data_IF_704736030422
#
_entry.id   IF_704736030422
#
_cell.length_a   1.000
_cell.length_b   1.000
_cell.length_c   1.000
_cell.angle_alpha   90.00
_cell.angle_beta   90.00
_cell.angle_gamma   90.00
#
_symmetry.space_group_name_H-M   'P 1'
#
loop_
_entity.id
_entity.type
_entity.pdbx_description
1 polymer ?
#
# COMPACT_ATOMS: atom_id res chain seq x y z
N UNK A 1 3.65 -46.00 -14.45
CA UNK A 1 4.27 -45.13 -13.83
C UNK A 1 3.98 -43.30 -13.99
N UNK A 2 3.84 -43.17 -12.88
CA UNK A 2 2.46 -42.43 -12.57
C UNK A 2 2.71 -40.96 -13.04
N UNK A 3 1.33 -40.48 -14.10
CA UNK A 3 0.80 -39.17 -14.06
C UNK A 3 1.27 -37.71 -13.15
N UNK A 4 1.55 -38.03 -11.65
CA UNK A 4 1.56 -37.62 -10.62
C UNK A 4 3.37 -37.25 -10.75
N UNK A 5 3.93 -38.09 -10.70
CA UNK A 5 5.49 -38.30 -10.37
C UNK A 5 6.13 -37.24 -11.80
N UNK A 6 5.60 -37.45 -12.68
CA UNK A 6 5.84 -36.32 -14.25
C UNK A 6 5.44 -34.80 -13.69
N UNK A 7 4.24 -34.86 -12.39
CA UNK A 7 3.83 -33.29 -12.55
C UNK A 7 4.67 -32.55 -11.43
N UNK A 8 5.29 -33.49 -10.21
CA UNK A 8 6.36 -33.20 -9.28
C UNK A 8 7.37 -33.12 -9.81
N UNK A 9 8.05 -33.17 -10.73
CA UNK A 9 9.06 -33.00 -11.40
C UNK A 9 9.12 -31.98 -12.10
N UNK A 10 8.28 -31.31 -12.69
CA UNK A 10 8.18 -29.89 -13.37
C UNK A 10 7.83 -28.63 -12.49
N UNK A 11 7.58 -29.21 -10.89
CA UNK A 11 7.64 -27.93 -10.12
C UNK A 11 8.95 -27.24 -9.97
N UNK A 12 10.06 -28.27 -9.98
CA UNK A 12 11.57 -27.73 -9.85
C UNK A 12 12.00 -26.40 -10.22
N UNK A 13 11.07 -26.06 -11.34
CA UNK A 13 11.48 -24.96 -12.67
C UNK A 13 11.78 -24.11 -11.60
N UNK A 14 12.46 -22.90 -11.57
CA UNK A 14 12.98 -21.65 -10.71
C UNK A 14 12.05 -20.79 -11.13
N UNK A 15 10.91 -20.40 -10.46
CA UNK A 15 9.84 -19.02 -10.89
C UNK A 15 10.27 -18.45 -11.66
N UNK A 16 9.96 -17.89 -13.31
CA UNK A 16 10.74 -16.91 -13.61
C UNK A 16 9.82 -15.40 -13.51
N UNK A 17 10.28 -14.43 -12.42
CA UNK A 17 10.10 -13.18 -11.54
C UNK A 17 9.25 -12.03 -12.90
N UNK A 18 9.82 -12.19 -14.20
CA UNK A 18 9.19 -11.52 -15.21
C UNK A 18 7.75 -11.74 -15.58
N UNK A 19 7.68 -13.60 -15.23
CA UNK A 19 6.40 -14.25 -15.47
C UNK A 19 5.59 -14.45 -14.45
N UNK A 20 6.04 -14.53 -13.26
CA UNK A 20 5.56 -13.96 -12.12
C UNK A 20 4.87 -12.53 -12.01
N UNK A 21 5.59 -11.69 -12.23
CA UNK A 21 4.99 -10.67 -12.22
C UNK A 21 4.08 -10.12 -13.09
N UNK A 22 3.40 -10.86 -14.67
CA UNK A 22 3.19 -10.48 -15.28
C UNK A 22 1.64 -11.46 -14.77
N UNK A 23 1.55 -12.37 -14.01
CA UNK A 23 0.31 -13.12 -13.60
C UNK A 23 -0.03 -12.73 -12.70
N UNK A 24 0.53 -11.77 -11.13
CA UNK A 24 0.05 -10.94 -10.66
C UNK A 24 -0.30 -9.64 -11.04
N UNK A 25 -0.19 -8.98 -12.00
CA UNK A 25 -0.61 -8.11 -12.85
C UNK A 25 -2.08 -8.17 -12.84
N UNK A 26 -2.70 -9.37 -13.38
CA UNK A 26 -3.87 -10.00 -13.56
C UNK A 26 -4.80 -9.58 -12.50
N UNK A 27 -4.26 -9.83 -11.42
CA UNK A 27 -5.56 -9.13 -9.86
C UNK A 27 -5.38 -7.21 -10.21
N UNK A 28 -6.53 -7.60 -10.92
CA UNK A 28 -6.84 -5.46 -10.67
C UNK A 28 -7.11 -5.33 -9.18
N UNK A 29 -6.48 -4.42 -8.73
CA UNK A 29 -6.38 -3.89 -7.44
C UNK A 29 -6.43 -2.35 -7.37
N UNK A 30 -7.32 -1.61 -6.07
CA UNK A 30 -6.57 -0.42 -6.15
C UNK A 30 -5.46 0.25 -5.87
N UNK A 31 -5.61 1.89 -5.67
CA UNK A 31 -4.21 2.24 -4.99
C UNK A 31 -4.43 3.01 -3.66
N UNK A 32 -3.40 2.67 -2.93
CA UNK A 32 -3.89 3.40 -1.58
C UNK A 32 -1.84 4.25 -1.85
N UNK A 33 -2.05 5.15 -0.67
CA UNK A 33 -0.57 6.18 -0.08
C UNK A 33 -0.93 5.84 0.97
N UNK A 34 0.33 5.33 1.83
CA UNK A 34 0.41 4.86 3.16
C UNK A 34 1.47 6.24 3.67
N UNK A 35 0.46 7.02 4.36
CA UNK A 35 1.17 8.02 5.11
C UNK A 35 1.55 8.32 6.72
N UNK A 36 2.66 8.48 6.62
CA UNK A 36 2.87 8.50 8.46
C UNK A 36 3.85 10.33 8.28
N UNK A 37 3.52 10.70 9.60
CA UNK A 37 4.65 11.81 10.27
C UNK A 37 5.75 11.25 10.50
N UNK A 38 6.65 11.88 10.22
CA UNK A 38 8.14 12.17 10.85
C UNK A 38 9.08 13.13 10.55
N UNK A 39 8.54 13.61 12.28
CA UNK A 39 8.98 15.26 12.41
C UNK A 39 8.71 16.07 11.52
N UNK A 40 7.17 16.57 11.74
CA UNK A 40 6.87 17.51 10.84
C UNK A 40 6.94 17.04 9.17
N UNK A 41 7.49 16.28 9.02
CA UNK A 41 7.72 15.58 7.28
C UNK A 41 7.03 15.01 7.36
N UNK A 42 6.01 15.21 5.93
CA UNK A 42 4.92 13.98 5.63
C UNK A 42 6.09 12.95 4.80
N UNK A 43 5.93 11.77 5.29
CA UNK A 43 6.50 10.46 4.10
C UNK A 43 5.36 9.65 3.71
N UNK A 44 4.91 9.32 2.51
CA UNK A 44 4.26 8.76 1.73
C UNK A 44 5.09 7.45 1.07
N UNK A 45 4.29 6.49 0.68
CA UNK A 45 4.58 5.32 -0.18
C UNK A 45 3.20 4.66 -0.59
N UNK A 46 3.35 4.97 -2.19
CA UNK A 46 2.08 4.60 -3.02
C UNK A 46 2.19 2.57 -3.34
N UNK A 47 1.14 2.21 -2.65
CA UNK A 47 1.11 0.38 -2.36
C UNK A 47 -0.07 0.38 -2.96
N UNK A 48 -0.33 -0.86 -3.36
CA UNK A 48 -1.39 -1.57 -4.10
C UNK A 48 -1.51 -3.22 -3.59
N UNK A 49 -0.94 -3.44 -2.42
CA UNK A 49 -1.00 -4.65 -1.50
C UNK A 49 -2.14 -4.00 -0.31
N UNK A 50 -2.66 -3.14 -0.03
CA UNK A 50 -3.69 -3.05 0.89
C UNK A 50 -4.36 -3.93 0.67
N UNK A 51 -5.04 -4.48 1.91
CA UNK A 51 -5.98 -5.42 2.20
C UNK A 51 -6.73 -5.41 3.59
N UNK A 52 -8.35 -5.77 3.65
CA UNK A 52 -8.77 -6.24 4.91
C UNK A 52 -8.27 -7.15 5.31
N UNK A 53 -8.39 -7.25 6.68
CA UNK A 53 -7.98 -8.50 7.55
C UNK A 53 -9.09 -9.40 8.60
N UNK A 54 -9.69 -7.77 9.39
CA UNK A 54 -10.51 -7.86 9.84
C UNK A 54 -11.55 -7.35 10.32
N UNK A 55 -12.87 -7.34 10.45
CA UNK A 55 -13.93 -6.55 11.25
C UNK A 55 -13.84 -6.59 12.45
N UNK A 56 -14.01 -7.38 13.37
CA UNK A 56 -13.60 -7.43 15.14
C UNK A 56 -12.65 -8.12 15.44
N UNK A 57 -11.12 -7.06 15.67
CA UNK A 57 -11.53 -5.91 15.73
C UNK A 57 -10.86 -5.50 14.39
N UNK A 58 -11.49 -4.12 14.08
CA UNK A 58 -11.21 -3.72 12.22
C UNK A 58 -9.87 -3.56 11.97
N UNK A 59 -8.87 -4.64 11.44
CA UNK A 59 -7.94 -4.61 10.89
C UNK A 59 -7.69 -4.57 9.37
N UNK A 60 -6.51 -4.46 8.66
CA UNK A 60 -6.20 -3.97 7.38
C UNK A 60 -4.18 -4.43 7.48
N UNK A 61 -4.31 -5.06 6.40
CA UNK A 61 -2.95 -5.23 5.70
C UNK A 61 -2.43 -4.10 5.31
N UNK A 62 -0.75 -4.09 4.47
CA UNK A 62 -0.22 -3.57 3.64
C UNK A 62 1.05 -3.98 3.72
N UNK A 63 1.92 -4.30 2.15
CA UNK A 63 3.29 -4.52 2.36
C UNK A 63 3.93 -3.47 1.82
N UNK A 64 4.88 -3.32 2.28
CA UNK A 64 6.23 -2.08 1.46
C UNK A 64 7.27 -2.96 1.27
N UNK A 65 8.40 -2.48 0.01
CA UNK A 65 9.64 -3.65 0.18
C UNK A 65 10.77 -3.27 0.94
N UNK A 66 11.37 -4.12 1.57
CA UNK A 66 12.18 -4.02 2.26
C UNK A 66 13.43 -2.86 2.02
N UNK A 67 13.79 -2.78 0.67
CA UNK A 67 14.73 -1.83 0.40
C UNK A 67 13.71 0.05 0.15
N UNK A 68 12.70 -0.14 0.41
CA UNK A 68 12.15 1.07 0.70
C UNK A 68 12.78 2.23 1.16
N UNK A 69 13.24 3.20 0.87
CA UNK A 69 14.10 4.34 1.42
C UNK A 69 13.60 5.01 2.82
N UNK A 70 12.50 4.77 3.05
CA UNK A 70 11.67 5.02 4.50
C UNK A 70 11.18 4.06 5.39
N UNK A 71 11.55 2.62 5.03
CA UNK A 71 11.06 1.44 5.59
C UNK A 71 11.10 1.53 7.11
N UNK A 72 12.17 2.03 7.66
CA UNK A 72 12.44 2.08 9.03
C UNK A 72 11.97 3.32 9.95
N UNK A 73 11.60 4.29 9.37
CA UNK A 73 10.69 5.23 9.79
C UNK A 73 9.03 4.37 9.79
N UNK A 74 8.53 3.63 9.04
CA UNK A 74 7.54 3.20 8.76
C UNK A 74 7.67 2.06 10.03
N UNK A 75 8.51 1.15 10.18
CA UNK A 75 9.05 0.40 11.23
C UNK A 75 8.74 0.79 12.99
N UNK A 76 9.14 2.47 12.62
CA UNK A 76 9.37 3.54 14.14
C UNK A 76 8.08 3.77 14.25
N UNK A 77 6.89 4.53 13.40
CA UNK A 77 5.57 4.77 13.75
C UNK A 77 4.77 4.08 14.13
N UNK A 78 3.98 5.02 15.34
CA UNK A 78 2.86 4.41 15.91
C UNK A 78 1.77 4.70 15.15
N UNK A 79 1.75 5.61 14.20
CA UNK A 79 0.39 6.23 14.31
C UNK A 79 0.26 5.93 12.57
N UNK A 80 -0.47 5.75 11.49
CA UNK A 80 -0.23 5.98 10.35
C UNK A 80 -1.99 6.42 9.63
N UNK A 81 -1.77 6.85 7.93
CA UNK A 81 -3.16 6.65 7.53
C UNK A 81 -3.09 6.07 6.29
N UNK A 82 -4.07 5.74 5.52
CA UNK A 82 -4.19 4.86 4.44
C UNK A 82 -5.18 5.37 3.19
N UNK A 83 -4.18 6.09 2.53
CA UNK A 83 -5.46 7.10 2.11
C UNK A 83 -5.67 6.36 0.12
N UNK A 84 -6.78 5.95 0.21
CA UNK A 84 -7.52 5.17 -0.88
C UNK A 84 -7.92 6.10 -1.90
N UNK A 85 -7.06 6.23 -3.26
CA UNK A 85 -6.68 7.12 -4.24
C UNK A 85 -8.40 7.42 -4.96
N UNK A 86 -8.45 8.42 -5.52
CA UNK A 86 -9.45 8.68 -6.59
C UNK A 86 -8.50 8.67 -7.96
N UNK A 87 -9.83 8.18 -9.00
CA UNK A 87 -9.18 8.31 -10.46
C UNK A 87 -8.61 9.70 -11.26
N UNK A 88 -8.78 11.04 -10.42
CA UNK A 88 -7.96 12.03 -10.59
C UNK A 88 -6.53 12.32 -9.90
N UNK A 89 -6.27 11.35 -8.81
CA UNK A 89 -5.18 10.98 -7.93
C UNK A 89 -4.09 10.54 -8.52
N UNK A 90 -3.75 10.33 -10.11
CA UNK A 90 -2.89 9.23 -10.52
C UNK A 90 -1.58 10.00 -10.06
N UNK A 91 -1.39 11.21 -10.70
CA UNK A 91 -0.61 12.18 -10.17
C UNK A 91 0.30 12.10 -8.64
N UNK A 92 -0.54 11.73 -7.76
CA UNK A 92 -0.21 11.87 -6.60
C UNK A 92 0.54 10.21 -6.56
N UNK A 93 0.07 8.91 -7.06
CA UNK A 93 0.16 7.86 -6.37
C UNK A 93 1.79 7.86 -7.20
N UNK A 94 1.91 8.31 -9.13
CA UNK A 94 3.45 8.25 -9.27
C UNK A 94 3.98 8.82 -8.08
N UNK A 95 3.68 9.96 -7.81
CA UNK A 95 4.91 10.84 -6.82
C UNK A 95 5.05 9.79 -5.55
N UNK A 96 4.11 9.09 -5.18
CA UNK A 96 4.48 8.60 -3.59
C UNK A 96 5.47 7.11 -4.37
N UNK A 97 5.35 6.92 -5.32
CA UNK A 97 5.76 5.22 -5.94
C UNK A 97 7.35 5.44 -6.24
N UNK A 98 7.94 6.59 -6.89
CA UNK A 98 9.29 6.89 -6.81
C UNK A 98 10.02 6.81 -5.21
N UNK A 99 11.18 5.75 -5.23
CA UNK A 99 11.99 5.56 -4.17
C UNK A 99 12.49 7.07 -3.72
N UNK A 100 12.41 8.34 -4.15
CA UNK A 100 13.12 9.34 -3.43
C UNK A 100 12.03 10.50 -3.34
N UNK A 101 11.19 10.13 -3.77
CA UNK A 101 9.80 11.91 -3.83
C UNK A 101 10.14 12.60 -2.77
N UNK A 102 10.42 13.57 -3.14
CA UNK A 102 10.93 14.81 -1.77
C UNK A 102 9.37 15.25 -1.57
N UNK A 103 8.77 14.88 -0.65
CA UNK A 103 7.67 15.43 -0.13
C UNK A 103 6.98 16.95 -1.22
N UNK A 104 7.89 17.76 -0.77
CA UNK A 104 7.93 18.97 -1.62
C UNK A 104 7.34 19.35 -3.18
N UNK A 105 7.57 18.22 -4.04
CA UNK A 105 7.79 18.46 -5.10
C UNK A 105 5.76 18.20 -5.96
N UNK A 106 5.00 18.17 -4.66
CA UNK A 106 3.38 17.65 -5.37
C UNK A 106 2.42 18.58 -4.42
N UNK A 107 2.25 19.35 -5.49
CA UNK A 107 0.44 20.01 -4.97
C UNK A 107 -0.79 19.14 -3.97
N UNK A 108 0.26 18.10 -2.71
CA UNK A 108 -0.63 17.75 -2.58
C UNK A 108 -1.93 17.98 -0.99
N UNK A 109 -2.90 18.38 -1.23
CA UNK A 109 -3.40 19.23 -0.53
C UNK A 109 -4.03 17.58 1.00
N UNK A 110 -3.35 18.36 2.31
CA UNK A 110 -3.32 17.12 3.01
C UNK A 110 -3.76 17.98 4.65
N UNK A 111 -4.24 17.29 5.43
CA UNK A 111 -4.63 17.92 6.96
C UNK A 111 -4.08 16.72 7.49
N UNK A 112 -3.80 17.15 9.23
CA UNK A 112 -3.47 16.21 9.96
C UNK A 112 -4.20 15.61 10.91
N UNK A 113 -4.73 14.59 10.98
CA UNK A 113 -5.75 13.34 11.95
C UNK A 113 -5.17 14.22 13.30
N UNK A 114 -6.13 13.89 14.32
CA UNK A 114 -6.02 14.11 16.11
C UNK A 114 -4.55 13.26 16.33
N UNK A 115 -3.95 12.37 15.85
CA UNK A 115 -2.77 11.56 15.88
C UNK A 115 -2.18 11.85 15.16
N UNK A 116 -1.86 13.47 14.63
CA UNK A 116 -0.93 13.84 13.61
C UNK A 116 -0.25 13.21 12.90
N UNK A 117 -1.61 12.55 12.08
CA UNK A 117 -1.06 11.44 10.94
C UNK A 117 -1.35 12.09 9.92
N UNK A 118 -0.54 12.36 8.46
CA UNK A 118 -1.18 13.40 7.52
C UNK A 118 -2.36 12.82 6.51
N UNK A 119 -3.96 12.87 6.26
CA UNK A 119 -4.42 12.82 5.55
C UNK A 119 -4.67 13.35 4.59
N UNK A 120 -4.39 12.56 3.08
CA UNK A 120 -4.60 13.40 1.61
C UNK A 120 -6.37 13.81 1.83
N UNK A 121 -6.07 14.88 1.16
CA UNK A 121 -7.53 15.52 0.74
C UNK A 121 -8.31 14.63 -0.55
N UNK A 122 -9.47 15.08 -0.61
CA UNK A 122 -9.97 14.33 -1.65
C UNK A 122 -9.99 12.44 -1.92
N UNK A 123 -9.49 11.80 -1.42
CA UNK A 123 -9.81 10.69 -1.26
C UNK A 123 -10.71 10.02 -1.37
N UNK A 124 -10.86 8.83 -2.14
CA UNK A 124 -12.12 7.72 -2.19
C UNK A 124 -12.02 7.47 -0.64
N UNK A 125 -11.51 7.38 -0.06
CA UNK A 125 -11.53 6.52 1.47
C UNK A 125 -10.34 7.11 2.07
N UNK A 126 -10.04 7.26 3.48
CA UNK A 126 -8.89 7.50 4.15
C UNK A 126 -9.13 6.62 5.59
N UNK A 127 -8.19 5.94 5.97
CA UNK A 127 -8.10 5.52 7.41
C UNK A 127 -7.22 5.59 7.98
N UNK A 128 -7.35 6.01 9.49
CA UNK A 128 -6.41 6.34 10.40
C UNK A 128 -6.01 4.79 10.85
N UNK A 129 -4.83 4.56 11.19
CA UNK A 129 -4.75 3.49 11.54
C UNK A 129 -3.27 3.67 12.86
N UNK A 130 -3.82 2.79 13.92
CA UNK A 130 -2.49 2.07 14.57
C UNK A 130 -1.80 0.88 14.25
N UNK A 131 -0.66 1.19 14.27
CA UNK A 131 -0.05 0.17 13.71
C UNK A 131 0.31 -0.90 14.94
N UNK A 132 0.05 -2.15 14.64
CA UNK A 132 -0.04 -3.36 15.75
C UNK A 132 1.11 -4.09 15.88
N UNK A 133 1.83 -4.42 14.76
CA UNK A 133 2.79 -5.57 14.53
C UNK A 133 3.44 -5.47 12.90
N UNK A 134 4.77 -5.69 12.46
CA UNK A 134 5.03 -6.08 11.28
C UNK A 134 5.15 -7.16 10.85
N UNK A 135 5.53 -7.70 10.09
CA UNK A 135 6.45 -8.98 9.81
C UNK A 135 7.56 -9.09 8.94
N UNK A 136 8.50 -9.96 8.40
CA UNK A 136 9.10 -9.47 7.06
C UNK A 136 8.94 -10.70 6.70
N UNK A 137 8.80 -10.87 5.37
CA UNK A 137 8.44 -12.16 4.70
C UNK A 137 8.95 -11.73 2.98
N UNK A 138 10.01 -12.97 2.68
CA UNK A 138 10.91 -12.61 1.44
C UNK A 138 11.80 -11.40 1.16
N UNK A 139 10.91 -10.64 0.13
CA UNK A 139 11.57 -9.30 -0.48
C UNK A 139 10.47 -7.99 0.51
N UNK A 140 9.69 -8.44 1.06
CA UNK A 140 8.52 -7.44 1.89
C UNK A 140 8.42 -7.34 3.32
N UNK A 141 7.99 -6.23 4.02
CA UNK A 141 7.44 -6.10 5.07
C UNK A 141 5.96 -5.98 5.43
N UNK A 142 5.50 -6.99 5.91
CA UNK A 142 3.58 -6.32 6.04
C UNK A 142 3.45 -6.06 7.31
N UNK A 143 2.33 -5.06 6.96
CA UNK A 143 2.13 -3.91 8.28
C UNK A 143 1.01 -4.77 8.70
N UNK A 144 0.14 -4.71 9.77
CA UNK A 144 -0.74 -4.83 10.47
C UNK A 144 -0.94 -4.00 11.45
N UNK A 145 -2.49 -3.41 11.01
CA UNK A 145 -3.05 -2.48 11.52
C UNK A 145 -4.59 -2.13 12.40
N UNK A 146 -4.52 -1.85 12.95
CA UNK A 146 -6.11 -1.50 13.50
C UNK A 146 -6.44 -0.32 13.20
N UNK A 147 -7.39 -0.19 12.82
CA UNK A 147 -8.21 1.12 12.45
C UNK A 147 -8.96 1.40 13.76
N UNK A 148 -8.57 3.12 13.24
CA UNK A 148 -9.19 3.30 14.64
C UNK A 148 -10.24 4.74 14.54
N UNK A 149 -9.93 5.31 12.68
CA UNK A 149 -10.86 6.12 12.41
C UNK A 149 -10.62 5.98 10.74
N UNK A 150 -11.99 6.35 10.31
CA UNK A 150 -11.75 6.37 8.35
C UNK A 150 -12.82 7.44 8.13
N UNK A 151 -12.96 8.16 6.93
CA UNK A 151 -13.92 8.34 5.95
C UNK A 151 -14.29 8.22 4.83
N UNK A 152 -15.01 8.65 3.72
CA UNK A 152 -15.25 7.88 3.15
C UNK A 152 -16.12 8.69 2.02
N UNK A 153 -16.19 9.15 0.54
CA UNK A 153 -16.65 9.72 -0.40
C UNK A 153 -17.32 8.57 -1.30
N UNK A 154 -18.83 8.48 -1.58
CA UNK A 154 -19.25 7.34 -2.74
C UNK A 154 -19.34 8.09 -4.04
N UNK A 155 -19.08 9.33 -3.94
CA UNK A 155 -19.28 10.63 -5.21
C UNK A 155 -18.00 10.31 -6.20
N UNK A 156 -16.91 9.29 -5.74
CA UNK A 156 -15.71 9.54 -6.53
C UNK A 156 -15.65 8.26 -7.04
N UNK A 157 -14.86 8.03 -8.28
CA UNK A 157 -14.66 6.97 -8.72
C UNK A 157 -13.05 6.60 -8.74
N UNK A 158 -13.06 5.23 -8.21
CA UNK A 158 -11.26 4.45 -7.66
C UNK A 158 -10.60 4.64 -8.44
N UNK A 159 -8.98 5.12 -8.36
CA UNK A 159 -8.33 4.83 -9.13
C UNK A 159 -7.80 3.24 -9.10
N UNK A 160 -7.32 2.77 -10.42
CA UNK A 160 -7.27 1.17 -10.51
C UNK A 160 -6.08 1.15 -10.77
N UNK A 161 -5.56 -0.33 -10.61
CA UNK A 161 -4.32 -0.43 -11.23
C UNK A 161 -4.60 -2.14 -11.91
N UNK A 162 -3.98 -2.53 -12.99
CA UNK A 162 -4.25 -3.58 -14.13
C UNK A 162 -3.27 -3.41 -15.03
N UNK A 163 -3.08 -5.27 -14.38
CA UNK A 163 -1.27 -5.28 -15.84
C UNK A 163 -0.41 -3.98 -15.88
N UNK A 164 0.36 -3.29 -14.90
CA UNK A 164 0.95 -2.26 -14.69
C UNK A 164 0.72 -0.25 -15.15
N UNK A 165 -0.38 -0.96 -15.40
CA UNK A 165 -1.06 0.28 -15.61
C UNK A 165 -2.32 1.12 -14.74
N UNK A 166 -2.93 2.01 -14.88
CA UNK A 166 -3.69 3.07 -13.92
C UNK A 166 -4.98 2.81 -14.98
N UNK A 167 -6.39 2.79 -14.72
CA UNK A 167 -7.11 2.45 -15.39
C UNK A 167 -8.48 3.29 -14.59
#
# INVERSE_FOLDING_TARGET
MDRLCLYAKNIMKKINQKYFKKVLGKFATGVTVISINNKEKFIGKTVNSFSALSLSPPLVLFSLDRKASAIIKFKNCEYLSINILNKKQINISKNFAEKNAPWNKTDVSYYFSKNKTPIIKNCLANLECKKIKFLTEGDHIIFICKVINFTYNDNLKPLLYFNSKYI
#
